data_IF_697069882934
#
_entry.id   IF_697069882934
#
_cell.length_a   1.000
_cell.length_b   1.000
_cell.length_c   1.000
_cell.angle_alpha   90.00
_cell.angle_beta   90.00
_cell.angle_gamma   90.00
#
_symmetry.space_group_name_H-M   'P 1'
#
loop_
_entity.id
_entity.type
_entity.pdbx_description
1 polymer ?
#
# COMPACT_ATOMS: atom_id res chain seq x y z
N UNK A 1 -10.02 7.99 -8.08
CA UNK A 1 -10.36 7.24 -7.05
C UNK A 1 -10.92 6.13 -6.98
N UNK A 2 -10.61 4.62 -6.80
CA UNK A 2 -11.20 3.84 -6.69
C UNK A 2 -12.34 3.52 -5.52
N UNK A 3 -13.00 3.89 -5.53
CA UNK A 3 -14.05 3.86 -3.94
C UNK A 3 -14.59 2.72 -3.78
N UNK A 4 -13.76 2.03 -2.92
CA UNK A 4 -14.53 0.81 -1.68
C UNK A 4 -13.87 1.02 -0.53
N UNK A 5 -14.89 -0.12 0.17
CA UNK A 5 -14.46 -0.26 1.37
C UNK A 5 -12.93 -0.06 1.95
N UNK A 6 -12.14 -1.17 1.31
CA UNK A 6 -10.97 -0.89 1.69
C UNK A 6 -9.92 0.12 1.48
N UNK A 7 -10.14 0.84 0.35
CA UNK A 7 -9.12 2.33 0.44
C UNK A 7 -10.28 2.92 1.30
N UNK A 8 -11.22 3.58 1.32
CA UNK A 8 -11.36 4.33 2.67
C UNK A 8 -11.14 3.99 3.94
N UNK A 9 -11.36 2.81 4.60
CA UNK A 9 -11.03 2.10 5.90
C UNK A 9 -9.30 2.59 6.22
N UNK A 10 -8.40 2.41 4.75
CA UNK A 10 -7.14 2.63 4.97
C UNK A 10 -6.72 4.36 4.68
N UNK A 11 -7.23 4.70 4.02
CA UNK A 11 -6.60 6.06 3.35
C UNK A 11 -6.03 6.28 2.54
N UNK A 12 -5.79 5.35 1.76
CA UNK A 12 -5.12 4.54 0.31
C UNK A 12 -5.64 5.21 -0.88
N UNK A 13 -5.09 5.27 -1.74
CA UNK A 13 -5.67 5.42 -3.38
C UNK A 13 -5.81 4.72 -4.06
N UNK A 14 -5.20 3.39 -4.07
CA UNK A 14 -5.84 2.35 -4.86
C UNK A 14 -5.94 0.96 -3.66
N UNK A 15 -6.37 0.21 -4.48
CA UNK A 15 -6.92 -0.92 -3.72
C UNK A 15 -5.81 -2.14 -3.85
N UNK A 16 -4.28 -1.65 -3.40
CA UNK A 16 -3.66 -2.54 -3.85
C UNK A 16 -2.67 -2.36 -2.27
N UNK A 17 -1.98 -3.66 -2.20
CA UNK A 17 -1.57 -3.98 -0.60
C UNK A 17 -0.08 -4.82 -0.73
N UNK A 18 1.08 -3.92 -0.57
CA UNK A 18 2.32 -4.68 -0.10
C UNK A 18 2.57 -5.85 0.61
N UNK A 19 2.88 -6.73 -0.21
CA UNK A 19 2.62 -8.25 1.10
C UNK A 19 3.78 -8.61 1.63
N UNK A 20 3.70 -8.85 3.18
CA UNK A 20 4.81 -9.57 3.86
C UNK A 20 5.63 -10.18 3.14
N UNK A 21 7.16 -10.06 2.37
CA UNK A 21 7.82 -10.61 1.89
C UNK A 21 9.19 -10.76 2.76
N UNK A 22 9.35 -11.62 3.78
CA UNK A 22 10.93 -11.63 4.28
C UNK A 22 12.05 -11.46 3.62
N UNK A 23 12.58 -10.81 3.90
CA UNK A 23 14.44 -9.96 3.42
C UNK A 23 14.11 -8.80 2.14
N UNK A 24 12.72 -9.35 1.68
CA UNK A 24 12.09 -8.21 0.91
C UNK A 24 11.69 -6.91 1.15
N UNK A 25 10.50 -7.07 2.04
CA UNK A 25 10.50 -5.44 2.26
C UNK A 25 10.80 -4.77 3.33
N UNK A 26 11.62 -4.42 2.79
CA UNK A 26 12.25 -3.12 3.52
C UNK A 26 11.41 -2.04 3.73
N UNK A 27 11.93 -0.89 4.67
CA UNK A 27 11.50 0.14 4.63
C UNK A 27 11.09 1.12 2.99
N UNK A 28 12.08 1.02 2.06
CA UNK A 28 12.49 1.47 0.87
C UNK A 28 11.07 0.87 -0.18
N UNK A 29 10.75 -0.20 0.06
CA UNK A 29 9.87 -0.58 -0.93
C UNK A 29 8.70 -0.18 -0.39
N UNK A 30 8.64 -0.20 1.05
CA UNK A 30 6.96 0.22 1.47
C UNK A 30 7.18 1.16 1.63
N UNK A 31 7.80 2.46 1.69
CA UNK A 31 7.74 4.07 1.10
C UNK A 31 7.81 4.43 -0.57
N UNK A 32 8.03 3.64 -0.76
CA UNK A 32 8.02 3.69 -2.24
C UNK A 32 6.06 2.92 -2.73
N UNK A 33 5.54 2.22 -2.52
CA UNK A 33 4.17 1.86 -2.38
C UNK A 33 3.47 2.78 -1.96
N UNK A 34 3.59 3.19 -0.56
CA UNK A 34 2.96 4.06 -0.03
C UNK A 34 2.61 5.58 -0.69
N UNK A 35 3.87 5.92 -1.14
CA UNK A 35 4.01 7.06 -1.84
C UNK A 35 3.45 6.96 -3.21
N UNK A 36 3.33 5.94 -4.41
CA UNK A 36 2.53 5.61 -5.42
C UNK A 36 1.07 5.74 -5.07
N UNK A 37 0.54 5.58 -3.34
CA UNK A 37 -1.06 5.65 -3.04
C UNK A 37 -1.51 4.04 -2.83
N UNK A 38 -0.63 2.97 -2.58
CA UNK A 38 -1.07 1.42 -2.01
C UNK A 38 -0.63 1.67 -0.62
N UNK A 39 -0.83 0.56 -0.24
CA UNK A 39 -0.63 0.31 1.24
C UNK A 39 0.95 -0.36 1.54
N UNK A 40 2.22 0.36 1.33
CA UNK A 40 3.43 0.09 1.21
C UNK A 40 3.61 -0.96 2.49
#
# INVERSE_FOLDING_TARGET
MLNNKLTKTLGIKYPIIQGGMMWISNAELAANVSEAGGLG
#
